data_IF_003024796770
#
_entry.id   IF_003024796770
#
_cell.length_a   1.000
_cell.length_b   1.000
_cell.length_c   1.000
_cell.angle_alpha   90.00
_cell.angle_beta   90.00
_cell.angle_gamma   90.00
#
_symmetry.space_group_name_H-M   'P 1'
#
loop_
_entity.id
_entity.type
_entity.pdbx_description
1 polymer ?
#
# COMPACT_ATOMS: atom_id res chain seq x y z
N UNK A 1 -7.60 -11.95 -8.11
CA UNK A 1 -6.57 -10.74 -8.57
C UNK A 1 -6.55 -9.33 -6.76
N UNK A 2 -5.15 -8.99 -6.95
CA UNK A 2 -5.04 -8.67 -5.64
C UNK A 2 -4.39 -7.12 -6.08
N UNK A 3 -4.25 -5.95 -5.33
CA UNK A 3 -3.58 -5.21 -5.14
C UNK A 3 -2.70 -4.91 -4.14
N UNK A 4 -1.59 -3.80 -4.59
CA UNK A 4 0.09 -3.32 -3.82
C UNK A 4 -0.67 -2.40 -4.28
N UNK A 5 -0.79 -0.90 -3.02
CA UNK A 5 -1.48 0.24 -3.15
C UNK A 5 -0.29 0.91 -2.82
N UNK A 6 0.13 1.71 -3.86
CA UNK A 6 1.57 2.66 -3.36
C UNK A 6 0.91 4.03 -2.66
N UNK A 7 1.10 4.38 -1.50
CA UNK A 7 0.13 5.19 -0.05
C UNK A 7 0.74 6.36 -0.55
N UNK A 8 1.09 7.39 -1.70
CA UNK A 8 0.70 8.46 -1.85
C UNK A 8 0.84 8.99 -3.17
N UNK A 9 0.42 10.11 -3.26
CA UNK A 9 -0.26 10.82 -4.70
C UNK A 9 1.17 11.50 -5.12
N UNK A 10 2.58 10.90 -4.80
CA UNK A 10 3.68 11.86 -5.19
C UNK A 10 4.25 10.89 -6.43
N UNK A 11 4.50 11.21 -7.93
CA UNK A 11 5.17 10.89 -8.58
C UNK A 11 6.30 10.67 -8.63
N UNK A 12 7.04 9.17 -9.25
CA UNK A 12 8.15 8.82 -8.62
C UNK A 12 8.47 8.63 -7.36
N UNK A 13 7.68 8.13 -6.22
CA UNK A 13 7.94 7.76 -5.05
C UNK A 13 8.80 6.36 -4.93
N UNK A 14 9.14 6.77 -3.93
CA UNK A 14 9.84 5.32 -2.97
C UNK A 14 8.90 4.53 -2.81
N UNK A 15 7.61 4.74 -2.27
CA UNK A 15 6.70 4.01 -2.04
C UNK A 15 6.26 2.87 -3.11
N UNK A 16 6.08 3.73 -4.61
CA UNK A 16 5.88 3.11 -6.11
C UNK A 16 7.24 1.87 -6.52
N UNK A 17 8.63 2.39 -5.81
CA UNK A 17 9.47 1.53 -6.12
C UNK A 17 9.39 0.47 -5.79
N UNK A 18 9.39 0.55 -4.56
CA UNK A 18 8.74 -0.32 -3.69
C UNK A 18 7.76 -1.14 -3.81
N UNK A 19 6.26 -0.86 -3.78
CA UNK A 19 5.94 -1.72 -4.62
C UNK A 19 5.80 -2.38 -5.62
N UNK A 20 7.27 -1.64 -7.18
CA UNK A 20 7.32 -2.48 -7.93
C UNK A 20 8.17 -3.89 -7.61
N UNK A 21 8.84 -3.59 -6.23
CA UNK A 21 9.96 -4.45 -6.06
C UNK A 21 8.93 -5.88 -5.54
N UNK A 22 8.10 -5.28 -4.86
CA UNK A 22 6.99 -6.59 -4.49
C UNK A 22 6.49 -7.59 -5.59
N UNK A 23 5.81 -6.68 -6.60
CA UNK A 23 5.25 -7.02 -7.78
C UNK A 23 6.31 -7.82 -8.24
N UNK A 24 7.28 -7.54 -8.58
CA UNK A 24 8.57 -8.44 -9.10
C UNK A 24 8.90 -9.69 -8.59
N UNK A 25 9.22 -9.56 -6.93
CA UNK A 25 8.99 -11.26 -6.25
C UNK A 25 8.22 -11.74 -6.44
N UNK A 26 6.92 -11.13 -6.14
CA UNK A 26 6.04 -12.20 -5.96
C UNK A 26 5.83 -12.84 -8.00
N UNK A 27 5.83 -12.21 -8.67
CA UNK A 27 5.71 -12.33 -9.92
C UNK A 27 6.90 -13.41 -10.35
N UNK A 28 8.34 -13.56 -9.45
CA UNK A 28 9.59 -14.68 -9.17
C UNK A 28 8.80 -16.11 -8.51
N UNK A 29 8.07 -15.80 -7.50
CA UNK A 29 7.38 -16.76 -6.87
C UNK A 29 6.05 -17.14 -7.51
N UNK A 30 5.83 -16.96 -8.71
CA UNK A 30 5.07 -17.66 -9.57
C UNK A 30 3.05 -17.07 -9.31
N UNK A 31 3.31 -15.96 -8.36
CA UNK A 31 2.27 -15.27 -8.55
C UNK A 31 2.24 -14.12 -8.79
N UNK A 32 1.07 -13.86 -10.49
CA UNK A 32 1.14 -13.18 -11.27
C UNK A 32 -0.54 -12.25 -10.68
N UNK A 33 -0.99 -12.84 -9.58
CA UNK A 33 -2.33 -11.98 -9.47
C UNK A 33 -2.47 -10.70 -9.03
N UNK A 34 -1.30 -9.84 -8.75
CA UNK A 34 -1.06 -8.52 -8.31
C UNK A 34 -0.96 -7.82 -9.04
N UNK A 35 -1.58 -6.56 -8.83
CA UNK A 35 -1.45 -5.52 -9.66
C UNK A 35 -1.17 -3.79 -8.99
N UNK A 36 -0.38 -2.62 -9.47
CA UNK A 36 0.03 -1.40 -8.59
C UNK A 36 -1.23 -0.74 -9.06
N UNK A 37 -1.67 -0.42 -8.08
CA UNK A 37 -2.66 0.90 -7.81
C UNK A 37 -1.46 2.08 -7.32
N UNK A 38 -0.87 3.04 -7.77
CA UNK A 38 -0.57 4.01 -7.34
C UNK A 38 -1.60 5.01 -6.98
N UNK A 39 -1.32 5.79 -5.79
CA UNK A 39 -2.63 7.10 -5.21
C UNK A 39 -2.03 8.47 -6.27
N UNK A 40 -1.21 8.22 -7.20
CA UNK A 40 -0.80 9.27 -7.88
C UNK A 40 -2.35 9.30 -8.89
N UNK A 41 -2.54 8.02 -9.05
CA UNK A 41 -3.76 7.71 -10.44
C UNK A 41 -5.25 8.23 -9.79
N UNK A 42 -5.18 8.87 -8.55
CA UNK A 42 -6.14 9.47 -8.08
C UNK A 42 -7.01 10.65 -8.79
N UNK A 43 -8.39 10.67 -8.62
CA UNK A 43 -8.85 11.96 -9.36
C UNK A 43 -8.32 12.97 -8.91
N UNK A 44 -8.20 14.21 -9.50
CA UNK A 44 -7.91 15.36 -8.53
C UNK A 44 -8.71 15.47 -7.74
N UNK A 45 -10.41 15.72 -8.43
CA UNK A 45 -11.36 15.84 -7.59
C UNK A 45 -11.88 15.44 -6.59
N UNK A 46 -11.00 14.20 -6.41
CA UNK A 46 -11.47 13.29 -5.45
C UNK A 46 -12.35 13.67 -4.12
N UNK A 47 -11.66 14.81 -3.63
CA UNK A 47 -12.36 15.58 -2.31
C UNK A 47 -13.72 16.44 -2.32
N UNK A 48 -13.93 16.49 -3.57
CA UNK A 48 -15.25 17.18 -3.82
C UNK A 48 -16.47 16.21 -4.62
N UNK A 49 -15.89 15.13 -5.34
CA UNK A 49 -16.41 14.35 -6.44
C UNK A 49 -16.71 13.42 -5.67
N UNK A 50 -15.87 12.75 -4.29
CA UNK A 50 -16.20 10.48 -4.40
C UNK A 50 -15.96 10.52 -3.46
N UNK A 51 -16.02 11.70 -2.39
CA UNK A 51 -16.24 10.98 -0.54
C UNK A 51 -17.42 10.98 -0.53
N UNK A 52 -17.64 10.52 0.62
CA UNK A 52 -19.19 10.29 1.52
C UNK A 52 -20.43 9.65 0.40
N UNK A 53 -20.03 8.37 -0.33
CA UNK A 53 -21.06 7.61 -1.13
C UNK A 53 -21.40 8.37 -2.33
N UNK A 54 -21.03 9.76 -2.75
CA UNK A 54 -20.59 10.43 -4.21
C UNK A 54 -19.47 9.42 -5.14
N UNK A 55 -19.52 9.57 -6.10
CA UNK A 55 -18.61 8.66 -6.76
C UNK A 55 -19.22 9.13 -8.61
N UNK A 56 -17.73 9.90 -9.17
CA UNK A 56 -17.25 9.91 -10.08
C UNK A 56 -16.98 8.76 -11.69
N UNK A 57 -17.68 9.26 -12.83
CA UNK A 57 -17.40 8.23 -13.53
C UNK A 57 -15.29 7.63 -13.49
N UNK A 58 -14.65 8.96 -12.99
CA UNK A 58 -13.37 9.12 -13.30
C UNK A 58 -13.12 7.92 -11.91
N UNK A 59 -13.49 8.36 -10.52
CA UNK A 59 -13.18 7.11 -9.83
C UNK A 59 -13.69 5.58 -9.68
N UNK A 60 -14.91 5.88 -10.91
CA UNK A 60 -15.41 4.16 -10.95
C UNK A 60 -14.23 3.17 -11.39
N UNK A 61 -13.42 3.25 -12.21
CA UNK A 61 -12.41 2.22 -12.63
C UNK A 61 -11.33 2.16 -11.17
N UNK A 62 -11.34 2.63 -10.44
CA UNK A 62 -10.63 2.74 -9.37
C UNK A 62 -11.08 1.72 -7.94
N UNK A 63 -12.63 2.02 -8.32
CA UNK A 63 -13.46 1.07 -6.99
C UNK A 63 -13.76 0.00 -7.63
N UNK A 64 -13.69 -0.19 -9.04
CA UNK A 64 -13.93 -1.61 -9.30
C UNK A 64 -13.15 -2.46 -9.16
N UNK A 65 -11.51 -2.05 -8.94
CA UNK A 65 -10.44 -2.89 -8.95
C UNK A 65 -10.24 -3.66 -7.28
N UNK A 66 -10.83 -2.36 -6.72
CA UNK A 66 -10.84 -2.30 -5.16
C UNK A 66 -11.73 -3.48 -4.31
N UNK A 67 -13.18 -3.07 -5.32
CA UNK A 67 -13.84 -4.04 -5.29
C UNK A 67 -13.49 -5.44 -5.46
N UNK A 68 -13.15 -5.64 -6.39
CA UNK A 68 -12.71 -7.27 -7.14
C UNK A 68 -11.30 -7.79 -6.57
N UNK A 69 -10.24 -6.82 -5.47
CA UNK A 69 -9.37 -7.10 -4.76
C UNK A 69 -9.53 -8.39 -3.33
N UNK A 70 -8.90 -9.11 -3.15
CA UNK A 70 -9.06 -9.85 -2.04
C UNK A 70 -8.00 -9.76 -1.03
N UNK A 71 -7.08 -9.40 -1.51
CA UNK A 71 -6.02 -9.08 -0.37
C UNK A 71 -5.08 -7.89 -1.34
N UNK A 72 -4.72 -7.38 -0.57
CA UNK A 72 -4.01 -5.23 -0.32
C UNK A 72 -2.55 -5.53 0.24
N UNK A 73 -1.45 -5.13 -0.20
CA UNK A 73 -0.03 -4.74 -0.20
C UNK A 73 -0.22 -3.46 0.42
N UNK A 74 -0.18 -2.78 1.51
CA UNK A 74 0.07 -0.65 1.19
C UNK A 74 0.73 -0.44 1.55
N UNK A 75 2.19 0.35 0.81
CA UNK A 75 3.28 0.58 0.98
C UNK A 75 3.22 2.22 1.27
N UNK A 76 3.45 2.56 2.44
CA UNK A 76 2.77 3.45 3.30
C UNK A 76 4.22 4.41 4.11
N UNK A 77 4.46 5.42 2.68
CA UNK A 77 5.54 5.99 3.42
C UNK A 77 4.93 7.38 4.95
N UNK A 78 6.32 7.23 5.38
CA UNK A 78 5.41 8.79 6.71
C UNK A 78 5.59 10.10 5.80
N UNK A 79 4.36 10.43 6.69
CA UNK A 79 4.20 11.70 6.14
C UNK A 79 3.86 12.74 7.70
N UNK A 80 4.50 13.36 8.61
CA UNK A 80 4.34 14.18 9.68
C UNK A 80 4.11 12.85 10.96
N UNK A 81 4.80 11.71 10.94
CA UNK A 81 4.55 10.95 12.05
C UNK A 81 3.61 10.05 11.64
N UNK A 82 2.68 9.82 11.06
CA UNK A 82 1.56 9.02 10.39
C UNK A 82 1.95 8.71 8.55
N UNK A 83 0.71 8.06 8.52
CA UNK A 83 0.64 7.71 6.84
C UNK A 83 -0.17 8.85 6.08
N UNK A 84 0.54 9.07 4.65
CA UNK A 84 -0.42 10.65 4.19
C UNK A 84 -1.81 10.65 4.12
N UNK A 85 -2.03 11.49 4.27
CA UNK A 85 -3.74 11.96 4.13
C UNK A 85 -4.50 11.64 3.22
N UNK A 86 -3.60 11.40 1.41
CA UNK A 86 -4.49 10.81 0.30
C UNK A 86 -4.58 9.34 1.13
N UNK A 87 -3.78 8.46 1.24
CA UNK A 87 -4.08 7.77 1.47
C UNK A 87 -5.98 7.24 2.46
N UNK A 88 -6.17 8.00 3.25
CA UNK A 88 -7.06 8.14 3.98
C UNK A 88 -8.25 8.87 2.88
N UNK A 89 -8.42 9.86 2.31
CA UNK A 89 -9.24 9.74 1.38
C UNK A 89 -9.36 8.82 0.53
N UNK A 90 -8.45 7.57 -0.13
CA UNK A 90 -8.26 7.14 -1.13
C UNK A 90 -9.42 6.33 0.01
N UNK A 91 -9.10 5.22 0.92
CA UNK A 91 -10.42 4.95 1.88
C UNK A 91 -11.54 4.83 1.44
N UNK A 92 -11.55 6.06 2.14
CA UNK A 92 -13.03 6.90 2.51
C UNK A 92 -14.05 7.54 1.39
N UNK A 93 -13.27 7.77 0.12
CA UNK A 93 -13.48 7.23 -1.75
C UNK A 93 -14.15 5.64 -1.43
N UNK A 94 -13.91 4.69 -1.68
CA UNK A 94 -13.83 3.54 -1.71
C UNK A 94 -15.68 3.32 -1.06
N UNK A 95 -16.23 2.42 -1.31
CA UNK A 95 -17.81 1.93 -0.96
C UNK A 95 -16.99 1.02 0.47
N UNK A 96 -17.99 1.20 1.57
CA UNK A 96 -18.51 1.06 2.26
C UNK A 96 -19.55 0.04 1.99
N UNK A 97 -19.53 -1.21 2.65
CA UNK A 97 -18.10 -2.16 3.60
C UNK A 97 -17.81 -2.86 2.46
N UNK A 98 -17.68 -2.50 1.54
CA UNK A 98 -17.89 -4.08 0.02
C UNK A 98 -16.41 -3.60 -0.19
N UNK A 99 -15.19 -2.37 -0.06
CA UNK A 99 -14.15 -2.51 -0.34
C UNK A 99 -13.11 -3.28 0.24
N UNK A 100 -13.39 -3.61 1.50
CA UNK A 100 -12.10 -3.45 2.30
C UNK A 100 -13.20 -5.09 3.49
N UNK A 101 -14.00 -5.06 3.46
CA UNK A 101 -14.53 -6.18 4.79
C UNK A 101 -14.08 -7.46 4.31
N UNK A 102 -13.42 -8.06 5.42
CA UNK A 102 -13.40 -9.40 5.28
C UNK A 102 -11.87 -9.57 4.42
N UNK A 103 -11.24 -8.90 3.63
CA UNK A 103 -10.00 -8.84 2.68
C UNK A 103 -9.00 -9.09 3.85
N UNK A 104 -7.58 -9.48 2.93
CA UNK A 104 -6.81 -9.38 3.83
C UNK A 104 -5.44 -8.45 3.80
N UNK A 105 -4.74 -8.12 4.63
CA UNK A 105 -4.11 -6.12 4.16
C UNK A 105 -2.56 -7.05 4.49
N UNK A 106 -1.52 -6.52 4.32
CA UNK A 106 -0.30 -6.57 3.87
C UNK A 106 -0.11 -5.02 4.43
N UNK A 107 1.18 -5.12 5.76
CA UNK A 107 1.76 -3.24 5.93
C UNK A 107 3.06 -3.35 5.76
N UNK A 108 3.37 -2.18 5.10
CA UNK A 108 4.56 -2.05 4.80
C UNK A 108 5.25 -0.29 5.10
N UNK A 109 6.12 0.01 5.97
CA UNK A 109 6.09 1.36 6.17
C UNK A 109 7.33 1.64 5.50
N UNK A 110 7.29 2.95 5.29
CA UNK A 110 9.00 3.75 5.06
C UNK A 110 9.29 5.15 5.36
N UNK A 111 10.81 5.43 5.64
CA UNK A 111 10.88 6.80 6.13
C UNK A 111 11.99 7.47 5.55
N UNK A 112 11.86 8.85 5.50
CA UNK A 112 13.39 9.44 5.49
C UNK A 112 14.46 8.79 6.25
N UNK A 113 13.58 8.99 7.44
CA UNK A 113 13.61 8.97 8.90
C UNK A 113 14.52 7.19 9.48
N UNK A 114 14.78 7.39 10.65
CA UNK A 114 15.01 6.24 11.09
C UNK A 114 14.02 4.64 11.43
N UNK A 115 12.90 5.26 11.04
CA UNK A 115 11.82 4.63 12.40
C UNK A 115 10.86 3.66 11.24
N UNK A 116 11.01 4.06 9.80
CA UNK A 116 10.01 3.08 8.79
C UNK A 116 8.94 3.22 9.14
N UNK A 117 8.54 4.66 9.47
CA UNK A 117 7.01 4.57 9.62
C UNK A 117 6.41 3.67 10.74
N UNK A 118 7.07 3.24 11.73
CA UNK A 118 6.06 2.32 12.58
C UNK A 118 4.92 3.10 13.32
N UNK A 119 5.01 4.37 13.23
CA UNK A 119 3.55 5.04 14.20
C UNK A 119 2.78 4.98 13.19
N UNK A 120 2.90 5.27 11.69
CA UNK A 120 1.93 5.22 10.51
C UNK A 120 1.42 3.97 10.09
N UNK A 121 2.28 2.71 10.39
CA UNK A 121 1.65 1.88 10.38
C UNK A 121 0.93 1.50 11.35
N UNK A 122 0.88 1.76 12.45
CA UNK A 122 -0.05 1.23 13.56
C UNK A 122 -1.12 1.94 13.60
N UNK A 123 -0.98 3.17 13.32
CA UNK A 123 -2.49 4.08 13.08
C UNK A 123 -3.06 3.65 12.13
N UNK A 124 -2.68 3.06 11.08
CA UNK A 124 -3.65 2.52 9.59
C UNK A 124 -4.20 0.92 9.95
N UNK A 125 -3.17 0.46 10.98
CA UNK A 125 -3.85 -1.13 11.02
C UNK A 125 -5.00 -1.11 11.90
N UNK A 126 -4.76 0.08 12.73
CA UNK A 126 -6.37 0.73 13.58
C UNK A 126 -7.92 0.88 12.54
N UNK A 127 -7.43 1.83 11.13
CA UNK A 127 -8.02 1.81 9.99
C UNK A 127 -8.19 0.62 9.22
N UNK A 128 -7.61 -0.37 9.75
CA UNK A 128 -7.68 -2.06 8.69
C UNK A 128 -8.64 -2.64 9.89
N UNK A 129 -8.39 -2.30 11.24
CA UNK A 129 -9.22 -3.24 12.10
C UNK A 129 -10.62 -2.80 11.99
N UNK A 130 -11.01 -1.30 12.16
CA UNK A 130 -12.14 -0.71 11.79
C UNK A 130 -12.97 -1.22 10.74
N UNK A 131 -12.25 -1.51 9.71
CA UNK A 131 -12.77 -1.99 8.26
C UNK A 131 -12.67 -3.65 8.05
N UNK A 132 -12.49 -4.12 9.61
CA UNK A 132 -12.84 -5.43 9.68
C UNK A 132 -11.93 -6.30 8.64
N UNK A 133 -10.42 -5.91 8.09
CA UNK A 133 -9.73 -6.57 7.47
C UNK A 133 -8.90 -7.51 8.14
N UNK A 134 -8.44 -8.65 8.09
CA UNK A 134 -7.45 -9.83 8.26
C UNK A 134 -5.83 -9.04 7.92
N UNK A 135 -5.67 -8.42 9.50
CA UNK A 135 -3.79 -7.75 9.04
C UNK A 135 -2.66 -8.92 9.01
N UNK A 136 -2.00 -8.93 8.07
CA UNK A 136 -1.21 -10.23 8.49
C UNK A 136 0.42 -9.12 9.64
N UNK A 137 0.48 -10.16 10.64
CA UNK A 137 1.13 -9.61 11.81
C UNK A 137 2.43 -9.38 11.42
N UNK A 138 3.15 -9.74 10.53
CA UNK A 138 4.68 -9.47 10.05
C UNK A 138 4.41 -8.64 9.24
N UNK A 139 4.91 -7.44 9.92
CA UNK A 139 4.96 -5.39 9.07
C UNK A 139 6.48 -5.34 8.76
N UNK A 140 6.77 -4.75 7.60
CA UNK A 140 8.09 -4.53 7.57
C UNK A 140 7.97 -3.19 7.36
N UNK A 141 9.44 -2.33 8.22
CA UNK A 141 9.67 -1.40 8.24
C UNK A 141 11.25 -0.69 7.51
N UNK A 142 10.82 0.00 6.24
CA UNK A 142 12.10 0.38 5.66
C UNK A 142 12.64 1.62 6.56
N UNK A 143 13.65 2.21 6.82
CA UNK A 143 14.62 3.63 7.60
C UNK A 143 15.20 4.34 6.82
N UNK A 144 15.43 4.96 6.90
CA UNK A 144 16.46 5.76 5.50
C UNK A 144 16.16 5.22 3.97
N UNK A 145 14.75 5.17 3.60
CA UNK A 145 14.38 4.53 2.77
C UNK A 145 15.36 5.40 1.35
N UNK A 146 16.23 6.40 1.31
CA UNK A 146 16.96 6.85 -0.15
C UNK A 146 18.34 6.36 0.40
N UNK A 147 18.82 5.27 1.41
CA UNK A 147 20.11 4.87 1.37
C UNK A 147 20.11 3.36 1.30
N UNK A 148 18.77 2.58 1.10
CA UNK A 148 18.14 1.11 0.77
C UNK A 148 18.32 1.09 -0.78
N UNK A 149 18.20 2.43 -1.61
CA UNK A 149 18.04 1.93 -3.12
C UNK A 149 19.22 2.57 -3.98
N UNK A 150 19.76 2.20 -4.97
CA UNK A 150 20.39 2.71 -5.83
C UNK A 150 19.94 3.68 -6.65
N UNK A 151 20.99 4.31 -7.61
CA UNK A 151 20.88 5.32 -8.75
C UNK A 151 19.38 5.21 -9.41
N UNK A 152 19.18 3.65 -10.29
CA UNK A 152 18.54 3.15 -10.81
C UNK A 152 16.56 3.16 -10.24
N UNK A 153 16.90 3.31 -8.61
CA UNK A 153 15.73 3.14 -7.69
C UNK A 153 15.51 1.83 -7.46
N UNK A 154 16.64 0.94 -7.58
CA UNK A 154 16.11 -0.46 -7.29
C UNK A 154 16.54 -0.78 -5.30
N UNK A 155 15.81 -1.75 -5.08
CA UNK A 155 16.46 -2.03 -3.45
C UNK A 155 17.68 -2.92 -3.63
N UNK A 156 18.64 -2.17 -2.80
CA UNK A 156 20.03 -2.90 -2.35
C UNK A 156 20.65 -3.46 -1.21
N UNK A 157 20.01 -2.70 -0.21
CA UNK A 157 20.27 -3.75 0.81
C UNK A 157 19.70 -5.12 1.35
N UNK A 158 20.65 -5.24 1.63
CA UNK A 158 20.48 -7.22 1.61
C UNK A 158 19.77 -7.45 2.82
N UNK A 159 19.33 -6.97 4.31
CA UNK A 159 18.82 -7.15 5.24
C UNK A 159 17.17 -6.48 4.86
N UNK A 160 16.82 -5.72 3.86
CA UNK A 160 15.65 -5.23 3.57
C UNK A 160 15.18 -6.28 2.85
N UNK A 161 16.03 -6.60 1.74
CA UNK A 161 15.42 -7.65 0.73
C UNK A 161 15.23 -8.67 1.23
N UNK A 162 15.98 -9.35 2.59
CA UNK A 162 15.53 -10.51 3.40
C UNK A 162 14.43 -10.63 4.07
N UNK A 163 13.82 -9.54 4.94
CA UNK A 163 12.67 -9.39 5.78
C UNK A 163 11.53 -9.31 4.56
N UNK A 164 11.66 -8.40 3.36
CA UNK A 164 11.01 -8.19 2.49
C UNK A 164 10.34 -10.07 1.77
N UNK A 165 11.45 -10.44 1.52
CA UNK A 165 11.11 -11.72 0.95
C UNK A 165 10.60 -12.76 1.83
N UNK A 166 10.77 -12.78 3.54
CA UNK A 166 10.63 -13.36 4.30
C UNK A 166 8.78 -12.77 4.75
N UNK A 167 8.46 -12.01 4.31
CA UNK A 167 6.95 -11.48 4.23
C UNK A 167 6.20 -11.94 2.93
N UNK A 168 7.21 -11.81 2.00
CA UNK A 168 6.55 -12.41 0.75
C UNK A 168 5.75 -13.40 0.84
N UNK A 169 6.81 -14.59 1.54
CA UNK A 169 6.83 -16.50 1.88
C UNK A 169 5.30 -16.18 2.54
N UNK A 170 5.40 -15.11 3.48
CA UNK A 170 4.20 -15.20 4.40
C UNK A 170 2.60 -14.58 3.69
N UNK A 171 2.85 -14.09 2.69
CA UNK A 171 2.01 -13.46 1.78
C UNK A 171 1.31 -14.47 1.29
N UNK A 172 1.91 -15.40 0.75
CA UNK A 172 1.70 -16.46 -0.64
C UNK A 172 0.98 -17.39 0.63
N UNK A 173 1.13 -17.57 1.34
CA UNK A 173 0.67 -18.58 2.41
C UNK A 173 -0.84 -17.70 3.57
N UNK A 174 -1.01 -16.59 3.45
CA UNK A 174 -1.50 -15.69 3.86
C UNK A 174 -3.00 -15.73 2.89
#
# INVERSE_FOLDING_TARGET
MNLIISGTNRTNSNSLKIATYYQQELLRKGDDSWQILPLSDLPETIIGTDLYGKRSPLFEPIQRLVSAAQKFIFIIPEYNGSFPGVLKVFIDACAFPASFYHKKAVLVGLSSGKYGNIRGVDHFTGVCNYLRMHVLPLKIHIPSIQEELDAAGRLTDLLTIKFINEQIDEIIRF
#
